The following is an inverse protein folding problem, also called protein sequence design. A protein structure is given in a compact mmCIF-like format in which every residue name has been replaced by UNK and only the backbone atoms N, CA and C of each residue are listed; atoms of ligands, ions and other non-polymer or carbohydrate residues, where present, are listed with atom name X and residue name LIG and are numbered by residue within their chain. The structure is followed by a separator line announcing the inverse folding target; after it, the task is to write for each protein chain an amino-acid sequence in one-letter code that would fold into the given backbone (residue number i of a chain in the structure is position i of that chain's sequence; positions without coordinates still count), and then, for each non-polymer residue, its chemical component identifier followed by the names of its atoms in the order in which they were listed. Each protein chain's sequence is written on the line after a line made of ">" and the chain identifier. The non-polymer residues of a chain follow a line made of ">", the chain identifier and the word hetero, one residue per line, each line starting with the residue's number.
data_IF_412193678625
#
_entry.id   IF_412193678625
#
_cell.length_a   1.000
_cell.length_b   1.000
_cell.length_c   1.000
_cell.angle_alpha   90.00
_cell.angle_beta   90.00
_cell.angle_gamma   90.00
#
_symmetry.space_group_name_H-M   'P 1'
#
loop_
_entity.id
_entity.type
_entity.pdbx_description
1 polymer ?
#
# COMPACT_ATOMS: atom_id res chain seq x y z
N UNK A 1 25.59 47.47 23.86
CA UNK A 1 23.58 47.42 23.67
C UNK A 1 23.03 46.29 23.71
N UNK A 2 21.68 46.45 24.34
CA UNK A 2 21.07 45.07 24.53
C UNK A 2 19.71 45.58 23.23
N UNK A 3 19.44 44.66 22.38
CA UNK A 3 18.78 44.85 21.61
C UNK A 3 17.41 44.30 21.75
N UNK A 4 17.30 44.56 22.86
CA UNK A 4 15.64 44.07 23.70
C UNK A 4 14.93 45.32 24.37
N UNK A 5 15.86 46.10 25.04
CA UNK A 5 15.80 47.39 26.38
C UNK A 5 16.38 48.35 25.71
N UNK A 6 17.07 48.68 24.82
CA UNK A 6 17.98 50.08 24.34
C UNK A 6 18.76 50.18 25.59
N UNK A 7 19.26 49.07 26.66
CA UNK A 7 20.33 49.85 27.53
C UNK A 7 21.78 49.24 27.21
N UNK A 8 22.51 50.05 27.70
CA UNK A 8 24.22 49.49 27.51
C UNK A 8 24.36 48.74 28.76
N UNK A 9 25.79 47.49 28.47
CA UNK A 9 25.85 47.12 29.83
C UNK A 9 25.53 45.43 29.80
N UNK A 10 24.57 45.19 29.16
CA UNK A 10 24.54 44.07 28.60
C UNK A 10 24.12 43.48 27.56
N UNK A 11 24.05 42.28 27.10
CA UNK A 11 23.50 41.38 25.84
C UNK A 11 22.21 40.54 25.76
N UNK A 12 21.51 40.74 24.71
CA UNK A 12 20.30 40.34 24.93
C UNK A 12 19.45 39.11 25.80
N UNK A 13 20.36 38.08 25.57
CA UNK A 13 20.52 36.91 26.56
C UNK A 13 20.55 36.92 28.11
N UNK A 14 21.47 38.13 28.48
CA UNK A 14 21.30 38.24 29.75
C UNK A 14 20.72 39.65 30.15
N UNK A 15 19.41 40.02 29.84
CA UNK A 15 18.33 40.84 29.65
C UNK A 15 17.54 40.59 30.93
N UNK A 16 17.56 40.83 31.82
CA UNK A 16 16.56 40.69 33.10
C UNK A 16 14.73 40.54 32.51
N UNK A 17 14.61 41.50 30.87
CA UNK A 17 13.52 41.43 30.94
C UNK A 17 13.07 39.77 30.17
N UNK A 18 13.74 39.39 29.71
CA UNK A 18 14.12 38.28 29.17
C UNK A 18 13.43 36.66 30.23
N UNK A 19 13.98 37.12 31.34
CA UNK A 19 13.95 36.19 32.09
C UNK A 19 12.30 36.25 32.97
N UNK A 20 11.26 37.20 32.95
CA UNK A 20 10.51 37.22 33.34
C UNK A 20 9.45 36.39 32.19
N UNK A 21 9.29 35.87 31.21
CA UNK A 21 8.63 35.50 30.32
C UNK A 21 8.20 34.11 30.47
N UNK A 22 9.20 33.83 31.30
CA UNK A 22 9.97 32.27 31.67
C UNK A 22 9.09 31.36 32.67
N UNK A 23 8.59 32.22 33.54
CA UNK A 23 7.75 32.23 34.49
C UNK A 23 6.70 32.04 35.51
N UNK A 24 5.60 31.58 34.21
CA UNK A 24 4.60 31.06 34.31
C UNK A 24 3.93 30.04 33.87
N UNK A 25 4.60 28.95 34.02
CA UNK A 25 3.95 27.56 34.20
C UNK A 25 3.64 26.83 35.28
N UNK A 26 2.13 27.09 35.08
CA UNK A 26 1.46 26.76 36.60
C UNK A 26 0.59 25.51 35.74
N UNK A 27 0.36 24.25 36.58
CA UNK A 27 0.14 22.91 36.26
C UNK A 27 -1.03 23.83 36.24
N UNK A 28 -2.30 23.66 34.79
CA UNK A 28 -3.65 23.83 34.55
C UNK A 28 -3.97 22.41 34.12
N UNK A 29 -4.96 21.69 34.76
CA UNK A 29 -5.77 20.95 34.26
C UNK A 29 -6.09 20.64 32.83
N UNK A 30 -6.51 19.80 32.58
CA UNK A 30 -6.75 19.77 31.14
C UNK A 30 -8.31 20.34 30.48
N UNK A 31 -8.23 21.48 30.18
CA UNK A 31 -9.30 22.28 29.87
C UNK A 31 -9.60 21.24 28.58
N UNK A 32 -11.00 20.71 28.57
CA UNK A 32 -11.81 19.99 27.03
C UNK A 32 -11.41 21.32 26.13
N UNK A 33 -10.91 21.36 25.49
CA UNK A 33 -11.16 21.18 23.78
C UNK A 33 -12.11 21.29 23.52
N UNK A 34 -13.21 22.14 23.26
CA UNK A 34 -14.37 22.24 22.94
C UNK A 34 -14.19 22.49 21.40
N UNK A 35 -13.79 21.27 20.65
CA UNK A 35 -13.36 21.35 18.98
C UNK A 35 -14.99 22.01 18.33
N UNK A 36 -14.26 23.33 17.67
CA UNK A 36 -15.29 24.26 16.90
C UNK A 36 -15.28 23.09 16.13
N UNK A 37 -16.27 22.96 14.59
CA UNK A 37 -16.34 22.40 13.63
C UNK A 37 -15.77 22.85 12.68
N UNK A 38 -14.65 22.31 12.27
CA UNK A 38 -13.68 22.57 11.32
C UNK A 38 -14.57 22.74 9.53
N UNK A 39 -14.45 23.92 9.41
CA UNK A 39 -15.87 23.68 7.86
C UNK A 39 -14.78 23.23 7.04
N UNK A 40 -15.40 22.42 6.07
CA UNK A 40 -14.89 21.39 5.53
C UNK A 40 -13.84 22.23 3.98
N UNK A 41 -14.42 23.29 3.59
CA UNK A 41 -14.00 24.48 2.79
C UNK A 41 -12.81 24.64 3.45
N UNK A 42 -12.02 24.64 4.72
CA UNK A 42 -10.74 25.41 5.14
C UNK A 42 -9.78 23.96 4.81
N UNK A 43 -10.43 22.94 5.15
CA UNK A 43 -9.31 21.98 4.85
C UNK A 43 -9.20 20.88 3.27
N UNK A 44 -9.94 21.55 2.61
CA UNK A 44 -10.52 21.16 1.24
C UNK A 44 -8.85 22.38 0.57
N UNK A 45 -9.13 23.31 0.76
CA UNK A 45 -8.09 24.70 0.42
C UNK A 45 -6.98 24.15 1.02
N UNK A 46 -6.44 23.76 1.99
CA UNK A 46 -5.39 23.30 2.84
C UNK A 46 -4.76 21.91 1.71
N UNK A 47 -5.66 21.19 1.39
CA UNK A 47 -5.57 19.75 0.67
C UNK A 47 -5.05 20.26 -0.98
N UNK A 48 -5.56 21.59 -1.79
CA UNK A 48 -5.14 21.98 -2.89
C UNK A 48 -3.88 22.51 -3.21
N UNK A 49 -3.46 22.52 -1.37
CA UNK A 49 -2.13 23.67 -1.26
C UNK A 49 -0.98 23.26 -1.10
N UNK A 50 -1.11 21.54 -1.09
CA UNK A 50 -0.13 20.37 -0.68
C UNK A 50 -0.33 19.02 -0.15
N UNK A 51 0.29 17.97 -0.07
CA UNK A 51 -0.05 16.69 0.22
C UNK A 51 0.15 16.85 1.68
N UNK A 52 -0.33 16.84 2.56
CA UNK A 52 -0.60 16.16 4.38
C UNK A 52 -0.26 14.60 4.38
N UNK A 53 0.96 14.48 4.82
CA UNK A 53 1.45 12.48 5.33
C UNK A 53 0.54 12.49 6.06
N UNK A 54 -0.38 10.95 6.02
CA UNK A 54 -1.36 10.65 6.93
C UNK A 54 -0.31 9.85 7.94
N UNK A 55 -0.43 10.09 9.24
CA UNK A 55 0.03 10.08 10.63
C UNK A 55 -1.49 8.99 11.02
N UNK A 56 -1.11 7.80 10.96
CA UNK A 56 -1.48 6.73 11.88
C UNK A 56 -2.90 6.50 10.76
N UNK A 57 -2.82 4.89 10.51
CA UNK A 57 -4.44 4.01 9.93
C UNK A 57 -5.33 3.95 10.66
N UNK A 58 -6.48 5.50 10.57
CA UNK A 58 -7.75 5.73 11.24
C UNK A 58 -8.90 4.04 10.63
N UNK A 59 -9.08 3.59 11.34
CA UNK A 59 -9.96 2.03 11.13
C UNK A 59 -10.66 2.63 9.94
N UNK A 60 -12.00 3.24 10.29
CA UNK A 60 -12.80 3.77 9.36
C UNK A 60 -12.28 4.32 7.71
N UNK A 61 -10.63 4.41 7.55
CA UNK A 61 -10.26 5.18 6.45
C UNK A 61 -9.44 3.71 5.93
N UNK A 62 -9.12 2.73 6.62
CA UNK A 62 -8.24 1.91 6.11
C UNK A 62 -9.17 0.18 6.25
N UNK A 63 -9.68 -0.73 4.93
CA UNK A 63 -10.40 -1.78 5.15
C UNK A 63 -9.00 -2.51 5.28
N UNK A 64 -9.38 -4.13 5.90
CA UNK A 64 -8.57 -5.29 5.18
C UNK A 64 -8.52 -5.52 4.13
N UNK A 65 -7.55 -5.85 3.78
CA UNK A 65 -6.49 -6.45 2.59
C UNK A 65 -7.82 -7.66 2.32
N UNK A 66 -7.87 -7.73 1.42
CA UNK A 66 -8.87 -9.14 0.95
C UNK A 66 -7.67 -10.52 0.47
N UNK A 67 -7.11 -11.13 0.99
CA UNK A 67 -6.25 -11.93 0.61
C UNK A 67 -7.01 -13.90 0.79
N UNK A 68 -6.10 -14.92 -0.03
CA UNK A 68 -6.16 -15.77 0.28
C UNK A 68 -5.37 -17.10 0.02
N UNK A 69 -5.15 -17.98 0.56
CA UNK A 69 -3.87 -19.00 0.69
C UNK A 69 -4.28 -19.56 -0.34
N UNK A 70 -2.91 -19.62 -1.28
CA UNK A 70 -3.15 -20.45 -2.71
C UNK A 70 -2.08 -21.04 -3.17
N UNK A 71 -1.83 -22.66 -3.43
CA UNK A 71 -1.65 -23.38 -3.64
C UNK A 71 -0.71 -23.33 -5.43
N UNK A 72 0.71 -22.87 -5.44
CA UNK A 72 1.48 -22.84 -7.07
C UNK A 72 2.58 -23.63 -6.45
N UNK A 73 3.27 -23.99 -8.05
CA UNK A 73 4.74 -24.50 -7.77
C UNK A 73 5.13 -24.92 -6.61
N UNK A 74 4.34 -26.15 -6.16
CA UNK A 74 4.70 -26.95 -5.45
C UNK A 74 4.52 -26.17 -3.40
N UNK A 75 4.18 -25.36 -3.73
CA UNK A 75 4.17 -24.45 -2.69
C UNK A 75 3.23 -23.53 -1.75
N UNK A 76 2.79 -22.90 -0.80
CA UNK A 76 1.24 -22.47 -0.68
C UNK A 76 1.81 -21.05 0.03
N UNK A 77 1.18 -20.27 -0.75
CA UNK A 77 1.82 -18.67 -0.43
C UNK A 77 0.23 -17.85 -0.26
N UNK A 78 0.58 -16.93 0.10
CA UNK A 78 -0.37 -15.59 0.53
C UNK A 78 -0.75 -14.99 -0.97
N UNK A 79 -1.84 -15.25 -1.32
CA UNK A 79 -2.12 -13.94 -2.51
C UNK A 79 -3.31 -12.87 -2.07
N UNK A 80 -2.84 -11.88 -3.03
CA UNK A 80 -3.69 -10.47 -2.81
C UNK A 80 -4.66 -11.14 -4.12
N UNK A 81 -6.31 -10.44 -3.12
CA UNK A 81 -7.31 -11.03 -4.33
C UNK A 81 -7.80 -9.35 -4.83
N UNK A 82 -7.38 -8.83 -6.03
CA UNK A 82 -7.29 -7.70 -5.98
C UNK A 82 -8.45 -7.57 -7.39
N UNK A 83 -9.57 -7.03 -7.35
CA UNK A 83 -10.57 -6.36 -8.32
C UNK A 83 -10.13 -5.45 -8.79
N UNK A 84 -9.20 -4.23 -8.70
CA UNK A 84 -8.82 -3.26 -9.30
C UNK A 84 -7.63 -4.03 -10.36
N UNK A 85 -6.84 -4.71 -9.72
CA UNK A 85 -6.06 -5.20 -10.79
C UNK A 85 -6.77 -5.99 -11.94
N UNK A 86 -6.74 -5.70 -13.64
CA UNK A 86 -6.60 -6.21 -14.74
C UNK A 86 -5.94 -7.47 -14.48
N UNK A 87 -4.94 -7.60 -14.38
CA UNK A 87 -3.54 -9.15 -14.59
C UNK A 87 -3.20 -9.36 -13.03
N UNK A 88 -3.17 -10.42 -13.40
CA UNK A 88 -2.23 -11.37 -12.34
C UNK A 88 -0.89 -11.20 -12.13
N UNK A 89 0.20 -11.08 -11.29
CA UNK A 89 1.64 -10.34 -11.50
C UNK A 89 1.83 -11.83 -9.60
N UNK A 90 2.93 -12.41 -10.39
CA UNK A 90 3.73 -13.22 -9.81
C UNK A 90 5.28 -12.88 -9.73
N UNK A 91 6.02 -12.30 -8.36
CA UNK A 91 7.06 -11.89 -8.18
C UNK A 91 8.35 -12.96 -8.84
N UNK A 92 9.52 -12.05 -9.32
CA UNK A 92 10.29 -13.26 -9.69
C UNK A 92 11.15 -14.25 -8.89
N UNK A 93 11.24 -13.57 -7.58
CA UNK A 93 11.64 -14.31 -6.93
C UNK A 93 10.74 -16.12 -6.42
N UNK A 94 9.70 -15.77 -6.18
CA UNK A 94 8.85 -17.14 -6.34
C UNK A 94 9.22 -18.04 -7.26
N UNK A 95 8.96 -18.02 -8.48
CA UNK A 95 9.96 -18.44 -9.49
C UNK A 95 11.39 -19.00 -9.18
N UNK A 96 12.19 -18.15 -8.94
CA UNK A 96 13.62 -18.45 -8.93
C UNK A 96 13.68 -19.10 -7.26
N UNK A 97 13.15 -19.28 -6.13
CA UNK A 97 12.37 -20.10 -5.17
C UNK A 97 12.30 -21.34 -5.67
N UNK A 98 11.18 -21.56 -6.23
CA UNK A 98 10.81 -23.24 -6.63
C UNK A 98 11.33 -23.57 -8.02
N UNK A 99 12.22 -22.75 -8.71
CA UNK A 99 13.71 -23.59 -9.20
C UNK A 99 14.75 -23.95 -8.22
N UNK A 100 15.32 -23.15 -7.17
CA UNK A 100 16.03 -23.88 -6.07
C UNK A 100 15.52 -24.46 -5.23
N UNK A 101 14.33 -25.05 -4.89
CA UNK A 101 13.79 -26.02 -4.22
C UNK A 101 13.70 -27.03 -4.99
N UNK A 102 13.80 -27.17 -6.13
CA UNK A 102 14.10 -28.60 -7.15
C UNK A 102 12.33 -28.98 -7.72
N UNK A 103 11.62 -27.84 -7.99
CA UNK A 103 10.25 -27.84 -8.76
C UNK A 103 10.58 -27.56 -9.93
N UNK A 104 9.47 -28.55 -10.38
CA UNK A 104 9.69 -29.66 -12.25
C UNK A 104 8.96 -28.45 -13.32
N UNK A 105 9.42 -27.63 -13.44
CA UNK A 105 8.45 -26.52 -14.15
C UNK A 105 8.41 -26.43 -15.44
N UNK A 106 8.81 -27.68 -15.80
CA UNK A 106 8.51 -28.86 -17.63
C UNK A 106 7.22 -29.05 -17.45
N UNK A 107 6.64 -29.73 -15.72
CA UNK A 107 5.45 -30.23 -15.83
C UNK A 107 4.37 -29.82 -15.34
N UNK A 108 4.06 -28.09 -15.34
CA UNK A 108 3.38 -27.14 -14.87
C UNK A 108 3.48 -25.62 -15.34
N UNK A 109 4.52 -25.24 -16.21
CA UNK A 109 4.63 -23.93 -16.17
C UNK A 109 4.79 -23.49 -17.70
N UNK A 110 4.38 -22.93 -18.40
CA UNK A 110 4.29 -22.34 -19.63
C UNK A 110 4.56 -21.23 -19.65
N UNK A 111 5.81 -20.95 -21.12
CA UNK A 111 6.16 -19.60 -20.70
C UNK A 111 4.52 -18.99 -21.86
N UNK A 112 4.29 -17.82 -21.53
CA UNK A 112 3.69 -16.92 -22.93
C UNK A 112 4.54 -15.80 -23.05
N UNK A 113 4.43 -15.89 -24.63
CA UNK A 113 5.14 -15.11 -25.51
C UNK A 113 4.30 -13.99 -25.67
N UNK A 114 4.96 -12.78 -25.03
CA UNK A 114 4.13 -11.34 -25.13
C UNK A 114 4.95 -10.44 -26.09
N UNK A 115 3.32 -9.91 -26.99
CA UNK A 115 3.14 -8.81 -27.92
C UNK A 115 3.58 -7.95 -27.48
N UNK A 116 4.89 -7.32 -27.44
CA UNK A 116 5.96 -6.53 -26.26
C UNK A 116 5.16 -5.06 -27.38
N UNK A 117 4.60 -5.03 -28.03
CA UNK A 117 3.76 -3.52 -28.72
C UNK A 117 2.46 -3.86 -27.79
N UNK A 118 1.97 -4.49 -27.06
CA UNK A 118 0.85 -4.47 -26.26
C UNK A 118 1.25 -4.04 -24.75
N UNK A 119 1.13 -2.72 -24.46
CA UNK A 119 1.35 -2.12 -22.67
C UNK A 119 0.23 -2.45 -21.98
N UNK A 120 0.68 -2.98 -20.89
CA UNK A 120 -0.41 -3.08 -19.52
C UNK A 120 -0.24 -1.80 -18.60
N UNK A 121 -1.15 -0.80 -18.25
CA UNK A 121 -1.33 0.11 -17.45
C UNK A 121 -1.22 0.18 -16.21
N UNK A 122 -0.77 0.54 -15.08
CA UNK A 122 -1.19 0.97 -13.60
C UNK A 122 -2.21 2.21 -13.49
N UNK A 123 -2.74 1.85 -12.17
CA UNK A 123 -3.73 2.53 -11.78
C UNK A 123 -3.44 3.94 -12.13
N UNK A 124 -2.34 4.41 -12.21
CA UNK A 124 -2.45 6.09 -12.56
C UNK A 124 -1.93 6.09 -13.72
N UNK A 125 -2.51 5.16 -14.84
CA UNK A 125 -2.13 5.20 -16.26
C UNK A 125 -0.62 5.30 -16.84
N UNK A 126 0.54 4.94 -15.89
CA UNK A 126 1.72 4.35 -16.44
C UNK A 126 2.06 3.18 -17.15
N UNK A 127 2.93 2.81 -18.21
CA UNK A 127 3.08 1.65 -18.44
C UNK A 127 3.90 1.01 -17.46
N UNK A 128 3.39 -0.28 -16.96
CA UNK A 128 4.30 -1.34 -16.03
C UNK A 128 5.27 -2.35 -17.06
N UNK A 129 6.08 -2.70 -16.35
CA UNK A 129 7.46 -3.45 -16.54
C UNK A 129 7.62 -4.98 -15.96
N UNK A 130 7.32 -5.47 -16.81
CA UNK A 130 7.81 -7.17 -16.81
C UNK A 130 8.79 -7.76 -17.16
N UNK A 131 9.42 -9.06 -16.37
CA UNK A 131 10.31 -9.24 -16.98
C UNK A 131 9.52 -10.90 -17.62
N UNK A 132 8.64 -11.05 -18.00
CA UNK A 132 8.16 -11.91 -18.79
C UNK A 132 6.56 -12.35 -18.08
N UNK A 133 5.89 -13.46 -18.96
CA UNK A 133 4.42 -13.77 -18.45
C UNK A 133 4.75 -15.45 -18.36
N UNK A 134 4.12 -16.30 -17.51
CA UNK A 134 3.87 -17.37 -17.98
C UNK A 134 2.66 -18.06 -17.52
N UNK A 135 2.25 -19.35 -17.63
CA UNK A 135 0.76 -20.03 -17.04
C UNK A 135 1.61 -21.04 -16.28
N UNK A 136 0.55 -21.24 -14.98
CA UNK A 136 0.89 -22.10 -14.30
C UNK A 136 -0.56 -22.21 -13.74
N UNK A 137 -0.39 -24.07 -12.97
CA UNK A 137 -1.66 -24.23 -12.01
C UNK A 137 -1.54 -23.69 -10.72
N UNK A 138 -2.65 -22.91 -10.55
CA UNK A 138 -3.12 -22.56 -8.98
C UNK A 138 -4.49 -22.81 -8.39
N UNK A 139 -4.59 -23.41 -6.54
CA UNK A 139 -5.53 -23.44 -6.36
C UNK A 139 -5.83 -22.28 -5.15
N UNK A 140 -6.84 -21.81 -4.70
CA UNK A 140 -7.02 -20.93 -4.01
C UNK A 140 -7.95 -22.14 -2.94
N UNK A 141 -7.00 -22.23 -1.81
CA UNK A 141 -7.70 -23.07 -0.42
C UNK A 141 -7.56 -24.66 -1.12
N UNK A 142 -8.76 -25.45 -1.09
CA UNK A 142 -9.06 -26.47 -1.30
C UNK A 142 -10.24 -26.84 -2.50
N UNK A 143 -9.84 -25.84 -3.20
CA UNK A 143 -10.92 -25.65 -4.86
C UNK A 143 -10.46 -26.47 -5.82
N UNK A 144 -10.84 -26.55 -7.29
CA UNK A 144 -10.43 -27.27 -8.34
C UNK A 144 -8.71 -26.25 -8.59
N UNK A 145 -7.99 -26.55 -9.31
CA UNK A 145 -6.75 -26.04 -9.69
C UNK A 145 -7.16 -25.41 -11.30
N UNK A 146 -6.50 -24.48 -11.40
CA UNK A 146 -6.90 -24.00 -12.99
C UNK A 146 -5.15 -22.95 -13.26
N UNK A 147 -5.13 -23.38 -14.33
CA UNK A 147 -4.41 -22.68 -15.29
C UNK A 147 -4.49 -20.54 -15.63
N UNK A 148 -3.76 -20.50 -15.22
CA UNK A 148 -3.78 -19.01 -14.77
C UNK A 148 -2.50 -18.43 -15.50
N UNK A 149 -2.92 -17.35 -16.55
CA UNK A 149 -1.82 -16.50 -17.01
C UNK A 149 -1.26 -15.27 -15.77
N UNK A 150 0.00 -15.42 -15.47
CA UNK A 150 0.66 -14.21 -14.61
C UNK A 150 1.91 -13.28 -14.99
N UNK A 151 1.56 -12.26 -15.25
CA UNK A 151 3.17 -11.03 -15.42
C UNK A 151 4.16 -11.75 -14.33
N UNK A 152 5.54 -11.46 -14.63
CA UNK A 152 6.49 -11.53 -13.78
C UNK A 152 7.24 -10.10 -13.65
N UNK A 153 7.58 -10.06 -12.31
CA UNK A 153 7.63 -8.28 -11.88
C UNK A 153 9.07 -8.64 -11.13
N UNK A 154 9.86 -7.83 -11.33
CA UNK A 154 11.05 -7.86 -10.28
C UNK A 154 10.92 -7.97 -8.87
N UNK A 155 10.11 -7.35 -8.58
CA UNK A 155 9.70 -6.99 -6.91
C UNK A 155 9.40 -7.72 -6.05
N UNK A 156 10.46 -7.29 -5.12
CA UNK A 156 11.00 -8.35 -3.64
C UNK A 156 9.84 -8.53 -2.67
N UNK A 157 8.51 -8.42 -3.21
CA UNK A 157 7.34 -9.12 -2.76
C UNK A 157 6.91 -10.15 -2.31
N UNK A 158 6.89 -11.02 -1.45
CA UNK A 158 6.98 -12.35 -1.38
C UNK A 158 5.49 -12.97 -1.85
N UNK A 159 4.47 -11.53 -2.64
CA UNK A 159 2.79 -11.53 -2.25
C UNK A 159 2.31 -11.94 -3.70
N UNK A 160 1.90 -12.55 -3.92
CA UNK A 160 1.53 -12.65 -5.27
C UNK A 160 -0.41 -11.99 -5.77
N UNK A 161 -0.41 -11.31 -6.80
CA UNK A 161 -1.17 -10.41 -6.77
C UNK A 161 -2.65 -11.22 -7.71
N UNK A 162 -3.31 -11.56 -7.50
CA UNK A 162 -4.31 -12.31 -8.63
C UNK A 162 -5.98 -10.87 -8.90
N UNK A 163 -5.16 -10.77 -10.01
CA UNK A 163 -6.33 -9.93 -11.13
C UNK A 163 -7.52 -10.80 -11.30
N UNK A 164 -8.13 -9.44 -11.88
CA UNK A 164 -9.50 -10.06 -12.74
C UNK A 164 -9.46 -11.32 -13.77
N UNK A 165 -8.07 -11.36 -13.97
CA UNK A 165 -8.35 -12.11 -15.12
C UNK A 165 -7.88 -13.69 -14.17
N UNK A 166 -7.59 -13.79 -13.41
CA UNK A 166 -7.55 -15.04 -13.10
C UNK A 166 -8.88 -15.17 -11.36
N UNK A 167 -9.12 -14.27 -10.88
CA UNK A 167 -10.57 -14.38 -10.09
C UNK A 167 -11.69 -15.19 -10.98
N UNK A 168 -12.02 -14.39 -11.93
CA UNK A 168 -13.43 -15.18 -12.59
C UNK A 168 -13.17 -16.71 -12.45
N UNK A 169 -11.93 -17.22 -12.93
CA UNK A 169 -11.31 -18.50 -13.15
C UNK A 169 -11.42 -19.76 -12.17
N UNK A 170 -11.03 -18.69 -11.05
CA UNK A 170 -10.86 -19.04 -9.74
C UNK A 170 -12.63 -19.10 -8.90
N UNK A 171 -13.56 -19.02 -9.65
CA UNK A 171 -14.62 -18.63 -8.88
C UNK A 171 -14.71 -17.80 -7.93
N UNK A 172 -14.10 -16.49 -7.93
CA UNK A 172 -14.08 -15.78 -6.71
C UNK A 172 -15.05 -14.31 -7.54
N UNK A 173 -16.04 -13.81 -6.96
CA UNK A 173 -16.75 -13.02 -7.70
C UNK A 173 -17.48 -11.85 -6.15
N UNK A 174 -17.19 -10.85 -6.34
CA UNK A 174 -18.11 -10.12 -6.20
C UNK A 174 -19.54 -10.36 -5.71
N UNK A 175 -20.17 -10.06 -4.82
CA UNK A 175 -21.84 -10.10 -4.60
C UNK A 175 -22.09 -9.47 -3.75
N UNK A 176 -23.18 -8.52 -4.08
CA UNK A 176 -23.93 -7.79 -3.38
C UNK A 176 -24.37 -8.11 -1.85
N UNK A 177 -23.82 -7.94 -0.70
CA UNK A 177 -24.59 -8.45 0.51
C UNK A 177 -25.73 -8.31 0.86
N UNK A 178 -26.48 -9.40 0.59
CA UNK A 178 -28.00 -9.16 0.86
C UNK A 178 -28.13 -9.06 2.37
N UNK A 179 -28.70 -8.32 2.90
CA UNK A 179 -29.17 -8.38 3.91
C UNK A 179 -30.68 -9.14 3.97
N UNK A 180 -31.44 -9.93 5.00
CA UNK A 180 -32.50 -10.99 4.78
C UNK A 180 -33.95 -9.41 5.36
#
# INVERSE_FOLDING_TARGET
>A
MCFNCNEVGHLRRDCAQQKAVRAKDKPTEPAESKREPKIFTASLSKWRCGVTKADGLHEDLVGAQTTAHVQLLGMTRTALLDTCLQVSIVPLQMLVDALQNGYDFNADVDEIDLDRSKQVYDDSGNPMSFKGAVRLAIQVNKGTRHRIGLFVQAEDDDVIALGRNALKKLGLSLTPHAQP
#
